data_IF_297126888163
#
_entry.id   IF_297126888163
#
_cell.length_a   1.000
_cell.length_b   1.000
_cell.length_c   1.000
_cell.angle_alpha   90.00
_cell.angle_beta   90.00
_cell.angle_gamma   90.00
#
_symmetry.space_group_name_H-M   'P 1'
#
loop_
_entity.id
_entity.type
_entity.pdbx_description
1 polymer ?
#
# COMPACT_ATOMS: atom_id res chain seq x y z
N UNK A 1 -9.75 48.33 -1.20
CA UNK A 1 -10.74 47.74 -0.55
C UNK A 1 -11.39 46.50 -2.26
N UNK A 2 -10.32 45.34 -2.19
CA UNK A 2 -10.68 44.07 -3.02
C UNK A 2 -12.07 43.52 -2.38
N UNK A 3 -13.10 43.79 -3.17
CA UNK A 3 -14.46 43.07 -3.11
C UNK A 3 -14.00 41.74 -3.47
N UNK A 4 -13.47 40.89 -2.72
CA UNK A 4 -14.10 39.55 -2.87
C UNK A 4 -15.36 38.90 -2.85
N UNK A 5 -15.99 38.88 -4.52
CA UNK A 5 -16.99 38.34 -5.48
C UNK A 5 -17.38 36.99 -5.05
N UNK A 6 -18.06 36.76 -3.96
CA UNK A 6 -18.59 35.27 -4.15
C UNK A 6 -19.28 34.72 -5.42
N UNK A 7 -18.80 34.20 -6.17
CA UNK A 7 -19.55 33.20 -7.40
C UNK A 7 -19.86 32.26 -6.93
N UNK A 8 -21.35 32.00 -7.68
CA UNK A 8 -21.68 30.69 -7.06
C UNK A 8 -21.74 29.78 -8.31
N UNK A 9 -20.89 28.78 -8.48
CA UNK A 9 -21.00 27.86 -8.71
C UNK A 9 -21.94 26.80 -8.70
N UNK A 10 -21.93 26.72 -10.25
CA UNK A 10 -23.38 25.34 -10.40
C UNK A 10 -22.91 24.14 -10.39
N UNK A 11 -23.89 23.01 -9.83
CA UNK A 11 -23.26 21.65 -9.34
C UNK A 11 -22.23 21.39 -10.25
N UNK A 12 -22.34 21.48 -11.57
CA UNK A 12 -21.62 20.76 -13.00
C UNK A 12 -20.44 21.61 -13.01
N UNK A 13 -19.83 22.80 -12.66
CA UNK A 13 -18.84 23.57 -12.88
C UNK A 13 -17.86 23.23 -11.44
N UNK A 14 -18.59 22.89 -10.11
CA UNK A 14 -18.01 22.50 -9.45
C UNK A 14 -17.19 21.21 -9.50
N UNK A 15 -18.10 20.22 -10.22
CA UNK A 15 -17.67 18.98 -10.73
C UNK A 15 -16.47 19.09 -11.53
N UNK A 16 -16.40 19.75 -12.42
CA UNK A 16 -15.39 20.70 -13.13
C UNK A 16 -14.17 21.06 -12.73
N UNK A 17 -14.34 21.77 -11.61
CA UNK A 17 -13.57 22.68 -11.49
C UNK A 17 -13.01 21.38 -9.97
N UNK A 18 -13.60 20.37 -9.01
CA UNK A 18 -12.80 19.50 -8.40
C UNK A 18 -11.95 18.40 -9.43
N UNK A 19 -12.23 18.12 -10.39
CA UNK A 19 -11.48 17.01 -11.20
C UNK A 19 -10.58 17.60 -11.70
N UNK A 20 -10.36 19.08 -12.37
CA UNK A 20 -9.47 19.99 -12.58
C UNK A 20 -8.73 20.18 -11.15
N UNK A 21 -8.64 20.37 -10.18
CA UNK A 21 -8.30 20.25 -8.78
C UNK A 21 -7.07 19.04 -8.70
N UNK A 22 -6.76 19.10 -9.56
CA UNK A 22 -5.24 17.65 -9.49
C UNK A 22 -3.89 18.45 -8.59
N UNK A 23 -3.86 18.13 -7.20
CA UNK A 23 -2.97 18.17 -6.07
C UNK A 23 -1.79 17.25 -6.98
N UNK A 24 -0.91 17.80 -6.58
CA UNK A 24 0.23 17.49 -6.66
C UNK A 24 0.35 16.74 -5.45
N UNK A 25 0.26 15.20 -5.12
CA UNK A 25 0.82 14.24 -3.98
C UNK A 25 1.92 13.97 -4.12
N UNK A 26 3.00 14.45 -3.03
CA UNK A 26 4.63 13.67 -3.01
C UNK A 26 4.10 13.41 -1.52
N UNK A 27 4.83 11.99 -1.51
CA UNK A 27 5.26 11.09 -0.36
C UNK A 27 6.66 11.14 -0.34
N UNK A 28 7.21 11.18 0.84
CA UNK A 28 8.64 10.61 1.02
C UNK A 28 8.87 9.98 2.30
N UNK A 29 9.45 8.79 1.86
CA UNK A 29 9.65 7.93 2.60
C UNK A 29 11.29 8.10 3.41
N UNK A 30 11.32 7.90 4.31
CA UNK A 30 13.08 7.58 4.69
C UNK A 30 13.14 6.77 5.83
N UNK A 31 14.14 5.49 5.30
CA UNK A 31 14.45 4.74 6.58
C UNK A 31 15.61 5.08 7.03
N UNK A 32 16.30 5.08 7.98
CA UNK A 32 17.89 4.63 8.69
C UNK A 32 18.52 3.73 9.27
N UNK A 33 18.20 2.24 9.09
CA UNK A 33 18.30 1.15 9.69
C UNK A 33 20.27 1.15 10.06
N UNK A 34 20.33 0.59 10.92
CA UNK A 34 22.11 0.81 11.63
C UNK A 34 21.67 -0.80 11.95
N UNK A 35 23.61 -1.27 11.23
CA UNK A 35 23.70 -2.93 11.50
C UNK A 35 25.11 -3.09 12.23
N UNK A 36 25.79 -3.55 13.27
CA UNK A 36 26.93 -3.86 13.50
C UNK A 36 27.04 -5.05 13.10
N UNK A 37 27.96 -5.33 12.74
CA UNK A 37 28.36 -7.15 12.17
C UNK A 37 29.72 -7.21 11.96
N UNK A 38 30.67 -8.70 12.46
CA UNK A 38 32.09 -9.24 12.47
C UNK A 38 32.19 -9.32 10.46
N UNK A 39 33.54 -8.48 10.54
CA UNK A 39 34.25 -9.03 9.18
C UNK A 39 33.75 -9.96 8.32
N UNK A 40 33.28 -10.23 7.39
CA UNK A 40 33.01 -11.04 6.75
C UNK A 40 31.03 -11.42 6.95
N UNK A 41 30.91 -11.55 8.04
CA UNK A 41 29.35 -11.86 8.73
C UNK A 41 28.45 -11.44 7.78
N UNK A 42 27.08 -11.98 7.28
CA UNK A 42 26.04 -11.37 6.84
C UNK A 42 25.01 -10.88 8.05
N UNK A 43 24.29 -9.42 7.61
CA UNK A 43 23.63 -9.28 9.00
C UNK A 43 22.14 -9.28 7.96
N UNK A 44 21.25 -9.63 8.24
CA UNK A 44 19.52 -8.64 8.12
C UNK A 44 19.10 -8.52 9.08
N UNK A 45 18.77 -7.30 8.63
CA UNK A 45 17.31 -6.25 9.20
C UNK A 45 15.87 -6.71 8.66
N UNK A 46 15.47 -6.67 9.73
CA UNK A 46 13.50 -6.47 9.15
C UNK A 46 12.33 -5.53 9.71
N UNK A 47 12.26 -4.58 8.85
CA UNK A 47 11.45 -3.65 9.64
C UNK A 47 9.93 -3.94 8.61
N UNK A 48 9.25 -4.60 8.85
CA UNK A 48 7.84 -4.90 8.59
C UNK A 48 6.52 -5.04 9.43
N UNK A 49 5.57 -3.99 8.94
CA UNK A 49 4.65 -4.61 9.63
C UNK A 49 3.94 -5.54 8.79
N UNK A 50 2.32 -6.57 9.54
CA UNK A 50 1.77 -7.47 8.79
C UNK A 50 0.35 -6.74 8.91
N UNK A 51 0.04 -6.42 7.65
CA UNK A 51 -1.23 -5.83 7.35
C UNK A 51 -2.38 -6.90 6.87
N UNK A 52 -3.36 -7.28 7.69
CA UNK A 52 -4.33 -8.44 7.16
C UNK A 52 -5.34 -7.82 6.24
N UNK A 53 -5.43 -8.88 5.05
CA UNK A 53 -6.83 -8.09 4.14
C UNK A 53 -7.43 -9.28 3.95
N UNK A 54 -9.00 -9.07 4.04
CA UNK A 54 -9.77 -9.97 3.63
C UNK A 54 -9.80 -9.74 1.71
N UNK A 55 -9.43 -11.16 1.27
CA UNK A 55 -9.80 -11.19 -0.26
C UNK A 55 -10.45 -12.04 -1.27
N UNK A 56 -11.25 -12.67 -0.31
CA UNK A 56 -12.28 -13.95 -0.55
C UNK A 56 -13.36 -14.05 0.75
N UNK A 57 -13.99 -14.63 0.58
CA UNK A 57 -15.82 -14.74 1.26
C UNK A 57 -15.62 -16.59 1.07
N UNK A 58 -15.67 -17.14 1.35
CA UNK A 58 -16.39 -18.86 0.94
C UNK A 58 -18.12 -18.84 1.45
N UNK A 59 -18.91 -19.00 0.79
CA UNK A 59 -20.10 -19.37 1.72
C UNK A 59 -20.07 -20.59 2.56
N UNK A 60 -20.82 -20.16 3.52
CA UNK A 60 -21.19 -21.94 4.61
C UNK A 60 -22.43 -21.65 4.64
N UNK A 61 -22.86 -22.65 3.94
CA UNK A 61 -24.43 -23.36 4.08
C UNK A 61 -24.77 -24.12 5.44
N UNK A 62 -26.21 -23.78 6.09
CA UNK A 62 -26.39 -24.83 7.08
C UNK A 62 -27.88 -24.94 6.49
N UNK A 63 -28.67 -25.92 7.36
CA UNK A 63 -29.97 -26.15 7.31
C UNK A 63 -31.06 -25.09 6.91
N UNK A 64 -31.01 -23.40 7.40
CA UNK A 64 -31.41 -22.75 7.15
C UNK A 64 -30.79 -21.22 7.45
N UNK A 65 -29.05 -21.25 7.23
CA UNK A 65 -28.61 -20.19 7.39
C UNK A 65 -27.69 -19.95 6.66
N UNK A 66 -27.06 -19.54 5.72
CA UNK A 66 -25.87 -18.86 5.16
C UNK A 66 -24.85 -17.78 5.91
N UNK A 67 -24.06 -18.14 6.23
CA UNK A 67 -22.63 -17.54 6.66
C UNK A 67 -21.89 -17.17 5.59
N UNK A 68 -21.19 -16.29 5.56
CA UNK A 68 -19.68 -15.72 4.88
C UNK A 68 -18.88 -16.03 5.97
N UNK A 69 -17.75 -16.68 5.49
CA UNK A 69 -16.49 -16.66 6.02
C UNK A 69 -15.48 -15.86 5.23
N UNK A 70 -15.01 -15.07 5.89
CA UNK A 70 -13.73 -14.16 5.17
C UNK A 70 -12.50 -14.84 5.06
N UNK A 71 -11.93 -15.00 4.12
CA UNK A 71 -10.31 -15.48 4.03
C UNK A 71 -9.36 -14.28 3.89
N UNK A 72 -9.12 -14.61 5.01
CA UNK A 72 -7.55 -12.95 5.83
C UNK A 72 -6.36 -13.99 5.22
N UNK A 73 -5.87 -12.92 4.43
CA UNK A 73 -4.57 -13.19 4.57
C UNK A 73 -3.68 -12.03 4.82
N UNK A 74 -2.71 -12.31 5.37
CA UNK A 74 -1.81 -11.13 5.89
C UNK A 74 -0.75 -11.13 4.60
N UNK A 75 -0.84 -9.68 4.65
CA UNK A 75 0.27 -9.44 3.81
C UNK A 75 1.67 -8.51 4.42
N UNK A 76 2.60 -8.71 4.19
CA UNK A 76 4.08 -8.00 4.54
C UNK A 76 4.38 -6.72 4.28
N UNK A 77 4.29 -5.52 4.65
CA UNK A 77 4.94 -4.08 3.97
C UNK A 77 6.27 -4.01 4.75
N UNK A 78 6.84 -3.32 4.56
CA UNK A 78 8.24 -2.30 5.05
C UNK A 78 9.31 -3.04 4.21
N UNK A 79 10.83 -3.32 5.21
CA UNK A 79 11.75 -2.95 4.28
C UNK A 79 12.81 -4.29 5.01
N UNK A 80 12.93 -5.08 4.21
CA UNK A 80 14.08 -6.24 4.46
C UNK A 80 15.49 -5.81 3.95
N UNK A 81 16.94 -5.53 4.74
CA UNK A 81 18.17 -5.62 4.55
C UNK A 81 18.41 -6.62 4.68
N UNK A 82 19.64 -7.27 4.17
CA UNK A 82 20.63 -8.19 3.80
C UNK A 82 22.18 -7.47 3.58
N UNK A 83 23.21 -7.39 4.46
CA UNK A 83 24.32 -6.96 4.37
C UNK A 83 25.57 -7.59 4.46
N UNK A 84 26.46 -7.73 4.08
CA UNK A 84 27.74 -7.94 4.05
C UNK A 84 28.60 -7.50 4.03
N UNK A 85 29.74 -7.43 4.90
CA UNK A 85 30.57 -6.58 4.74
C UNK A 85 31.93 -6.99 5.09
N UNK A 86 33.16 -6.40 4.26
CA UNK A 86 34.52 -6.81 4.18
C UNK A 86 35.43 -6.00 4.37
N UNK A 87 36.03 -5.65 5.46
CA UNK A 87 37.10 -5.16 5.71
C UNK A 87 38.18 -5.20 5.03
N UNK A 88 38.97 -4.06 4.01
CA UNK A 88 40.72 -4.35 3.26
C UNK A 88 41.74 -4.30 4.87
N UNK A 89 42.52 -4.73 3.98
CA UNK A 89 43.81 -5.24 5.07
C UNK A 89 44.15 -3.79 5.74
N UNK A 90 44.14 -2.87 5.00
CA UNK A 90 44.71 -1.61 5.47
C UNK A 90 43.76 -1.13 6.62
N UNK A 91 42.93 -1.36 6.40
CA UNK A 91 41.30 -0.98 7.39
C UNK A 91 41.33 0.79 7.02
N UNK A 92 41.24 0.99 5.17
CA UNK A 92 40.84 2.42 4.65
C UNK A 92 39.30 1.97 3.84
N UNK A 93 38.87 0.63 3.57
CA UNK A 93 37.91 0.79 2.68
C UNK A 93 37.29 -0.70 3.19
N UNK A 94 35.80 -0.22 3.16
CA UNK A 94 34.83 -1.86 3.40
C UNK A 94 34.29 -1.80 1.90
N UNK A 95 34.13 -2.95 1.70
CA UNK A 95 33.56 -3.57 0.98
C UNK A 95 32.06 -4.37 1.40
N UNK A 96 30.98 -3.55 0.56
CA UNK A 96 29.53 -3.68 1.08
C UNK A 96 28.98 -4.58 0.22
N UNK A 97 28.60 -5.45 0.42
CA UNK A 97 27.86 -6.44 -0.38
C UNK A 97 26.23 -5.69 0.12
N UNK A 98 25.22 -5.35 -0.13
CA UNK A 98 23.72 -4.74 0.05
C UNK A 98 22.25 -5.28 -0.93
N UNK A 99 21.61 -6.37 -0.09
CA UNK A 99 20.58 -6.47 -0.87
C UNK A 99 19.22 -6.21 -0.30
N UNK A 100 18.70 -5.04 -0.67
CA UNK A 100 17.76 -4.34 0.27
C UNK A 100 15.97 -4.84 -0.52
N UNK A 101 15.07 -5.10 -0.04
CA UNK A 101 13.99 -5.73 -0.96
C UNK A 101 12.79 -4.53 -0.08
N UNK A 102 12.11 -3.70 -0.48
CA UNK A 102 11.06 -2.72 -0.09
C UNK A 102 9.26 -3.26 -0.28
N UNK A 103 9.21 -3.20 0.13
CA UNK A 103 7.46 -3.65 0.02
C UNK A 103 6.25 -2.64 0.61
N UNK A 104 5.90 -1.94 -0.57
CA UNK A 104 5.07 -1.11 -0.22
C UNK A 104 3.64 -1.41 -0.40
N UNK A 105 2.48 -1.53 0.24
CA UNK A 105 1.41 -1.73 -0.46
C UNK A 105 0.57 -0.30 -0.65
N UNK A 106 0.23 -0.32 -2.66
CA UNK A 106 0.03 0.47 -3.23
C UNK A 106 -1.75 0.43 -2.78
N UNK A 107 -2.45 1.11 -3.87
CA UNK A 107 -3.82 1.21 -3.79
C UNK A 107 -4.29 -0.29 -3.63
N UNK A 108 -5.43 -0.13 -2.66
CA UNK A 108 -6.45 -1.10 -1.97
C UNK A 108 -7.94 -0.94 -2.41
N UNK A 109 -7.95 -1.58 -4.10
CA UNK A 109 -9.27 -1.47 -4.63
C UNK A 109 -10.04 -2.44 -3.59
N UNK A 110 -11.30 -2.22 -4.15
CA UNK A 110 -12.66 -3.04 -3.24
C UNK A 110 -13.17 -3.83 -4.14
N UNK A 111 -13.87 -4.83 -4.31
CA UNK A 111 -14.73 -5.33 -5.22
C UNK A 111 -15.52 -5.91 -4.67
N UNK A 112 -16.89 -5.67 -4.91
CA UNK A 112 -18.28 -6.12 -4.29
C UNK A 112 -18.92 -6.87 -5.67
N UNK A 113 -18.90 -8.00 -4.82
CA UNK A 113 -19.78 -9.42 -5.43
C UNK A 113 -21.20 -9.00 -5.45
N UNK A 114 -21.95 -8.49 -6.86
CA UNK A 114 -23.57 -8.80 -6.40
C UNK A 114 -23.78 -10.14 -6.57
N UNK A 115 -24.47 -10.76 -5.52
CA UNK A 115 -24.89 -11.93 -5.04
C UNK A 115 -26.11 -11.41 -4.09
N UNK A 116 -27.10 -11.77 -4.20
CA UNK A 116 -27.98 -12.49 -3.74
C UNK A 116 -28.25 -13.51 -3.26
N UNK A 117 -28.44 -13.24 -1.46
CA UNK A 117 -28.82 -14.45 -0.74
C UNK A 117 -29.92 -14.46 -0.22
N UNK A 118 -30.99 -15.30 -0.49
CA UNK A 118 -32.29 -15.18 0.33
C UNK A 118 -32.51 -16.28 1.52
N UNK A 119 -32.18 -16.44 2.51
CA UNK A 119 -32.48 -16.98 3.38
C UNK A 119 -34.04 -16.89 3.89
N UNK A 120 -34.93 -18.38 3.68
CA UNK A 120 -36.20 -18.03 4.53
C UNK A 120 -36.35 -19.19 5.72
N UNK A 121 -36.27 -18.81 6.38
CA UNK A 121 -36.48 -19.71 8.00
C UNK A 121 -38.43 -19.43 8.08
N UNK A 122 -39.07 -21.03 8.19
CA UNK A 122 -40.51 -21.12 8.48
C UNK A 122 -40.78 -21.67 9.28
N UNK A 123 -41.43 -21.18 10.25
CA UNK A 123 -41.65 -21.98 11.65
C UNK A 123 -43.23 -21.77 11.41
N UNK A 124 -43.55 -23.25 11.73
CA UNK A 124 -44.83 -23.70 11.63
C UNK A 124 -45.38 -24.04 13.00
N UNK A 125 -46.29 -23.30 14.17
CA UNK A 125 -46.50 -23.66 14.89
C UNK A 125 -48.06 -24.13 15.21
N UNK A 126 -48.71 -25.10 15.20
CA UNK A 126 -49.66 -26.11 15.23
C UNK A 126 -50.13 -25.55 16.77
N UNK A 127 -51.01 -24.69 17.02
CA UNK A 127 -51.71 -24.76 17.80
C UNK A 127 -52.87 -25.78 18.05
N UNK A 128 -52.59 -26.20 19.23
CA UNK A 128 -53.66 -27.88 19.76
C UNK A 128 -54.36 -27.21 21.11
N UNK A 129 -54.84 -26.28 21.13
CA UNK A 129 -55.97 -26.23 22.37
C UNK A 129 -56.96 -27.10 22.20
N UNK A 130 -57.40 -27.83 21.45
CA UNK A 130 -58.31 -29.28 22.03
C UNK A 130 -59.75 -28.72 20.98
N UNK A 131 -59.89 -27.48 20.86
CA UNK A 131 -61.05 -26.74 20.30
C UNK A 131 -61.79 -27.46 19.17
N UNK A 132 -61.22 -28.00 18.41
CA UNK A 132 -61.12 -28.83 17.25
C UNK A 132 -60.80 -28.11 15.63
N UNK A 133 -60.74 -26.60 16.12
CA UNK A 133 -60.25 -25.97 15.10
C UNK A 133 -58.63 -26.24 14.94
N UNK A 134 -58.00 -26.19 13.51
CA UNK A 134 -56.38 -25.94 13.43
C UNK A 134 -56.13 -24.80 13.09
N UNK A 135 -55.53 -24.49 13.76
CA UNK A 135 -55.29 -22.70 13.49
C UNK A 135 -53.59 -23.43 13.56
N UNK A 136 -52.99 -22.79 11.92
CA UNK A 136 -51.53 -23.28 11.60
C UNK A 136 -51.07 -21.52 11.62
N UNK A 137 -50.21 -21.54 12.48
CA UNK A 137 -49.71 -19.85 12.19
C UNK A 137 -48.07 -20.50 11.37
N UNK A 138 -48.06 -20.03 10.25
CA UNK A 138 -46.97 -19.82 9.19
C UNK A 138 -46.20 -18.64 9.73
N UNK A 139 -45.30 -18.37 10.28
CA UNK A 139 -43.98 -17.59 10.51
C UNK A 139 -43.25 -17.95 9.24
N UNK A 140 -42.86 -17.48 8.37
CA UNK A 140 -41.79 -16.97 7.75
C UNK A 140 -41.10 -15.73 7.77
N UNK A 141 -39.43 -15.85 8.26
CA UNK A 141 -38.94 -15.24 8.06
C UNK A 141 -37.90 -15.03 7.35
N UNK A 142 -38.01 -14.16 6.13
CA UNK A 142 -36.92 -13.88 5.13
C UNK A 142 -35.81 -13.01 4.99
N UNK A 143 -34.69 -13.04 5.20
CA UNK A 143 -33.50 -12.09 5.07
C UNK A 143 -32.75 -12.51 3.86
N UNK A 144 -32.80 -11.25 3.02
CA UNK A 144 -31.63 -10.95 1.84
C UNK A 144 -30.92 -10.13 2.63
N UNK A 145 -29.46 -10.82 1.87
CA UNK A 145 -28.29 -10.40 2.20
C UNK A 145 -27.44 -10.24 0.96
N UNK A 146 -27.44 -8.73 0.64
CA UNK A 146 -26.77 -8.72 -0.53
C UNK A 146 -25.64 -7.66 -0.99
N UNK A 147 -24.30 -8.34 -1.73
CA UNK A 147 -23.08 -7.56 -1.85
C UNK A 147 -21.94 -8.12 -0.67
N UNK A 148 -20.99 -8.96 -1.14
CA UNK A 148 -19.86 -9.01 -0.74
C UNK A 148 -18.92 -8.34 -0.67
N UNK A 149 -18.28 -7.44 0.06
CA UNK A 149 -16.92 -6.33 -0.73
C UNK A 149 -15.72 -7.53 0.11
N UNK A 150 -14.83 -7.66 -0.88
CA UNK A 150 -13.28 -8.12 -0.97
C UNK A 150 -12.39 -6.86 -1.22
N UNK A 151 -10.88 -6.96 -0.98
CA UNK A 151 -9.77 -6.14 -1.29
C UNK A 151 -8.99 -6.72 -1.55
N UNK A 152 -8.34 -6.19 -2.80
CA UNK A 152 -8.07 -6.73 -3.57
C UNK A 152 -6.42 -5.33 -3.22
N UNK A 153 -5.53 -5.55 -2.89
CA UNK A 153 -4.60 -4.56 -2.87
C UNK A 153 -3.10 -4.67 -3.99
N UNK A 154 -2.67 -4.00 -4.27
CA UNK A 154 -1.91 -3.81 -5.17
C UNK A 154 -0.19 -3.65 -4.41
N UNK A 155 0.55 -4.58 -4.46
CA UNK A 155 1.78 -3.99 -4.06
C UNK A 155 3.10 -3.81 -4.90
N UNK A 156 4.16 -2.69 -4.40
CA UNK A 156 5.43 -1.96 -5.06
C UNK A 156 6.10 -3.02 -4.69
N UNK A 157 7.11 -3.51 -5.55
CA UNK A 157 8.43 -4.18 -5.24
C UNK A 157 9.40 -3.38 -5.18
N UNK A 158 10.41 -3.00 -4.62
CA UNK A 158 11.85 -2.49 -5.14
C UNK A 158 13.14 -3.99 -4.41
N UNK A 159 13.79 -4.05 -5.06
CA UNK A 159 14.72 -5.09 -5.19
C UNK A 159 16.14 -4.03 -5.30
N UNK A 160 16.80 -3.80 -5.09
CA UNK A 160 18.76 -3.73 -5.30
C UNK A 160 19.67 -4.49 -4.99
N UNK A 161 20.56 -4.88 -6.02
CA UNK A 161 21.46 -5.90 -5.18
C UNK A 161 23.00 -5.15 -6.03
N UNK A 162 23.83 -4.53 -5.06
CA UNK A 162 25.06 -4.01 -4.90
C UNK A 162 26.26 -4.36 -4.12
N UNK A 163 27.38 -3.90 -5.00
CA UNK A 163 28.62 -4.31 -4.16
C UNK A 163 29.21 -2.94 -4.49
N UNK A 164 29.66 -2.48 -3.05
CA UNK A 164 30.56 -0.83 -3.05
C UNK A 164 31.21 -1.18 -2.25
N UNK A 165 32.47 -0.43 -3.01
CA UNK A 165 33.72 0.00 -1.62
C UNK A 165 33.59 1.38 -1.55
N UNK A 166 33.77 1.60 0.18
CA UNK A 166 33.75 3.03 0.47
C UNK A 166 34.08 3.15 1.64
N UNK A 167 35.05 4.21 1.52
CA UNK A 167 36.19 4.60 3.07
C UNK A 167 35.58 4.47 4.38
N UNK A 168 35.93 4.22 5.24
CA UNK A 168 36.00 4.10 6.28
C UNK A 168 35.43 5.26 6.86
N UNK A 169 33.99 5.70 8.01
CA UNK A 169 33.61 6.92 8.10
C UNK A 169 32.98 7.59 6.68
N UNK A 170 33.43 7.55 5.36
CA UNK A 170 32.93 7.91 4.42
C UNK A 170 31.37 7.68 3.71
N UNK A 171 30.58 8.36 2.79
CA UNK A 171 29.13 8.02 2.70
C UNK A 171 29.45 8.14 1.24
N UNK A 172 28.81 6.93 0.74
CA UNK A 172 28.54 6.87 -0.93
C UNK A 172 26.98 6.84 -0.94
N UNK A 173 26.48 7.44 -1.96
CA UNK A 173 25.81 7.14 -2.57
C UNK A 173 25.21 5.90 -3.96
N UNK A 174 24.61 5.18 -3.76
CA UNK A 174 24.49 4.14 -4.07
C UNK A 174 22.72 4.59 -4.94
N UNK A 175 23.46 5.01 -6.30
CA UNK A 175 21.92 5.82 -7.02
C UNK A 175 20.78 3.99 -7.64
N UNK A 176 19.61 4.60 -7.23
CA UNK A 176 18.72 3.20 -6.60
C UNK A 176 17.87 3.32 -8.40
N UNK A 177 16.57 2.99 -8.15
CA UNK A 177 15.44 2.95 -9.45
C UNK A 177 14.88 4.14 -9.71
N UNK A 178 15.27 4.92 -11.08
CA UNK A 178 14.02 6.04 -11.17
C UNK A 178 12.91 5.82 -12.34
N UNK A 179 12.22 5.50 -11.93
CA UNK A 179 10.60 5.29 -12.61
C UNK A 179 9.90 6.53 -13.02
N UNK A 180 9.73 6.81 -14.18
CA UNK A 180 8.70 8.05 -14.72
C UNK A 180 7.56 7.20 -15.27
N UNK A 181 6.12 7.70 -14.76
CA UNK A 181 5.22 7.58 -15.77
C UNK A 181 4.85 8.56 -16.58
N UNK A 182 4.31 8.85 -17.91
CA UNK A 182 3.51 9.67 -18.39
C UNK A 182 2.24 9.66 -18.90
N UNK A 183 1.15 10.29 -18.24
CA UNK A 183 -0.21 9.94 -18.61
C UNK A 183 -0.56 11.02 -19.08
N UNK A 184 -1.58 11.07 -20.78
CA UNK A 184 -1.71 11.89 -21.26
C UNK A 184 -3.15 11.69 -21.03
N UNK A 185 -4.13 11.74 -20.36
CA UNK A 185 -5.66 12.38 -20.72
C UNK A 185 -6.09 13.29 -21.41
N UNK A 186 -7.10 13.26 -22.74
CA UNK A 186 -7.76 14.02 -23.49
C UNK A 186 -9.11 14.04 -23.68
N UNK A 187 -10.03 14.85 -22.91
CA UNK A 187 -11.61 14.66 -22.13
C UNK A 187 -12.50 15.81 -23.37
N UNK A 188 -12.58 15.67 -23.95
CA UNK A 188 -13.84 16.77 -25.09
C UNK A 188 -14.85 16.38 -25.51
N UNK A 189 -15.65 17.38 -26.00
CA UNK A 189 -17.16 17.22 -26.49
C UNK A 189 -16.91 16.78 -28.31
N UNK A 190 -17.59 15.60 -28.40
CA UNK A 190 -17.12 15.16 -29.92
C UNK A 190 -16.89 15.72 -30.77
N UNK A 191 -18.49 16.78 -30.89
CA UNK A 191 -18.69 17.81 -32.31
C UNK A 191 -18.09 18.97 -32.24
N UNK A 192 -17.64 19.67 -30.91
CA UNK A 192 -16.79 21.50 -31.06
C UNK A 192 -15.68 20.64 -31.02
N UNK A 193 -15.38 20.13 -30.98
CA UNK A 193 -12.94 19.69 -30.38
C UNK A 193 -13.02 19.73 -32.39
N UNK A 194 -13.40 19.64 -32.91
CA UNK A 194 -13.20 19.57 -34.48
C UNK A 194 -13.27 20.89 -35.10
N UNK A 195 -13.51 21.54 -34.78
CA UNK A 195 -13.53 22.86 -34.84
C UNK A 195 -12.51 23.87 -35.05
N UNK A 196 -12.11 24.23 -35.57
CA UNK A 196 -10.33 25.10 -35.56
C UNK A 196 -10.79 26.37 -34.88
N UNK A 197 -10.10 26.98 -33.93
CA UNK A 197 -10.29 28.23 -32.74
C UNK A 197 -10.68 28.14 -32.13
N UNK A 198 -11.85 27.35 -32.00
CA UNK A 198 -13.02 27.06 -30.55
C UNK A 198 -12.73 25.78 -29.77
N UNK A 199 -11.88 24.49 -30.73
CA UNK A 199 -11.60 23.56 -29.86
C UNK A 199 -10.63 23.65 -28.49
N UNK A 200 -10.01 24.45 -28.21
CA UNK A 200 -8.89 24.89 -26.56
C UNK A 200 -10.15 25.51 -25.60
N UNK A 201 -11.25 25.94 -26.25
CA UNK A 201 -12.13 26.33 -25.04
C UNK A 201 -13.19 25.10 -24.87
N UNK A 202 -13.02 24.03 -25.25
CA UNK A 202 -14.11 22.98 -24.91
C UNK A 202 -13.20 21.53 -24.94
N UNK A 203 -11.42 21.54 -24.98
CA UNK A 203 -11.25 20.47 -24.70
C UNK A 203 -10.46 20.63 -23.56
N UNK A 204 -10.18 19.65 -22.37
CA UNK A 204 -9.93 19.72 -21.55
C UNK A 204 -8.57 18.36 -21.89
N UNK A 205 -7.40 18.67 -21.41
CA UNK A 205 -6.05 17.74 -21.10
C UNK A 205 -5.66 18.19 -20.18
N UNK A 206 -5.39 16.81 -19.39
CA UNK A 206 -5.33 16.26 -18.49
C UNK A 206 -2.97 15.30 -18.63
N UNK A 207 -2.40 15.94 -18.01
CA UNK A 207 -0.98 15.53 -18.07
C UNK A 207 -0.61 15.37 -16.84
N UNK A 208 -0.79 14.09 -16.44
CA UNK A 208 -0.38 13.60 -14.96
C UNK A 208 1.24 12.96 -15.25
N UNK A 209 2.05 13.62 -14.21
CA UNK A 209 3.69 12.82 -14.33
C UNK A 209 3.57 11.84 -13.14
N UNK A 210 3.98 11.40 -13.09
CA UNK A 210 4.72 10.53 -12.02
C UNK A 210 6.01 10.00 -12.06
N UNK A 211 6.53 10.48 -11.02
CA UNK A 211 8.44 10.28 -10.89
C UNK A 211 8.73 9.10 -10.04
N UNK A 212 8.64 7.91 -9.43
CA UNK A 212 9.44 7.10 -8.22
C UNK A 212 11.13 7.32 -8.42
N UNK A 213 11.50 7.96 -7.00
CA UNK A 213 12.60 7.90 -7.25
C UNK A 213 13.55 7.30 -5.78
N UNK A 214 13.82 6.12 -5.70
CA UNK A 214 15.19 5.57 -4.88
C UNK A 214 16.62 5.89 -4.38
N UNK A 215 16.61 6.40 -3.94
CA UNK A 215 18.42 6.38 -3.53
C UNK A 215 18.37 5.86 -2.33
N UNK A 216 19.79 5.30 -2.35
CA UNK A 216 20.28 4.76 -1.04
C UNK A 216 21.60 5.31 -0.50
N UNK A 217 21.91 5.30 0.92
CA UNK A 217 23.15 6.01 1.08
C UNK A 217 23.35 5.28 2.37
N UNK A 218 24.74 4.56 2.27
CA UNK A 218 25.36 4.22 3.24
C UNK A 218 26.74 4.23 3.64
N UNK A 219 27.11 4.29 5.01
CA UNK A 219 28.43 4.96 5.76
C UNK A 219 28.84 3.89 6.52
N UNK A 220 29.77 2.69 6.23
CA UNK A 220 29.95 2.19 6.95
C UNK A 220 31.16 2.83 8.16
N UNK A 221 31.51 2.23 9.31
CA UNK A 221 32.52 2.67 10.61
C UNK A 221 33.02 1.55 10.77
N UNK A 222 34.07 1.24 10.85
CA UNK A 222 34.94 0.15 11.45
C UNK A 222 35.33 0.56 12.68
N UNK A 223 35.04 -0.83 13.79
CA UNK A 223 34.94 -0.60 15.30
C UNK A 223 36.04 -1.70 15.99
N UNK A 224 36.88 -1.43 16.38
CA UNK A 224 37.84 -2.20 16.66
C UNK A 224 37.63 -2.14 18.39
N UNK A 225 37.55 -3.27 18.69
CA UNK A 225 36.97 -4.03 20.08
C UNK A 225 37.91 -3.47 21.52
N UNK A 226 39.47 -3.61 21.25
CA UNK A 226 40.13 -3.49 21.59
C UNK A 226 40.60 -2.01 21.89
N UNK A 227 40.70 -1.25 21.04
CA UNK A 227 40.76 0.44 21.37
C UNK A 227 38.94 0.69 21.89
N UNK A 228 38.22 0.45 21.91
CA UNK A 228 36.90 0.65 22.87
C UNK A 228 37.20 0.48 23.90
N UNK A 229 37.36 -0.52 24.43
CA UNK A 229 38.19 -0.96 25.82
C UNK A 229 38.87 0.15 26.71
N UNK A 230 39.65 0.24 25.89
CA UNK A 230 41.01 1.42 26.53
C UNK A 230 39.97 2.81 26.65
N UNK A 231 39.02 3.18 25.65
CA UNK A 231 38.10 4.40 25.10
C UNK A 231 36.93 4.23 26.76
N UNK A 232 36.62 3.15 26.67
CA UNK A 232 35.51 2.66 27.90
C UNK A 232 36.56 2.72 29.42
N UNK A 233 38.07 2.65 29.14
CA UNK A 233 38.20 2.89 30.85
C UNK A 233 38.26 1.21 31.62
N UNK A 234 37.50 0.38 30.91
CA UNK A 234 37.51 -0.92 31.29
C UNK A 234 39.01 -1.98 30.32
N UNK A 235 40.48 -1.71 31.61
CA UNK A 235 41.54 -2.22 31.21
C UNK A 235 41.06 -3.66 31.83
N UNK A 236 41.45 -4.52 31.28
CA UNK A 236 41.58 -6.02 31.60
C UNK A 236 42.85 -6.08 32.89
N UNK A 237 42.42 -6.78 33.77
CA UNK A 237 43.95 -6.96 35.10
C UNK A 237 44.27 -8.25 34.40
#
# INVERSE_FOLDING_TARGET
>A
VGQFGFAILSDIEAFFLIEASQGDQRSNVLQAPKVTLFNGQQATVIDAAQVPFVISVVPVVGEFAAAQQPVIVVLSEGTMLTVQAVVSDDRRYVRLTLVPFFSQIGDVSTFTFEGSETTTSSSNTTDQDGDGNNESNDNANTVVRSGTTVQLPTFQVISVSTTVSVPDGGTVLLGGIKRLKEGRSEAGVPLLSKMPYIDRLFRNVGIGRETDSLMMMVTPHIIIQEEEEERRGIAVE
#
